data_IF_517601714113
#
_entry.id   IF_517601714113
#
_cell.length_a   1.000
_cell.length_b   1.000
_cell.length_c   1.000
_cell.angle_alpha   90.00
_cell.angle_beta   90.00
_cell.angle_gamma   90.00
#
_symmetry.space_group_name_H-M   'P 1'
#
loop_
_entity.id
_entity.type
_entity.pdbx_description
1 polymer ?
#
# COMPACT_ATOMS: atom_id res chain seq x y z
N UNK A 1 -46.30 -0.32 26.49
CA UNK A 1 -45.15 0.90 25.79
C UNK A 1 -46.10 2.22 24.78
N UNK A 2 -46.33 3.02 25.52
CA UNK A 2 -47.15 4.02 24.46
C UNK A 2 -46.34 3.59 23.44
N UNK A 3 -46.96 3.81 22.10
CA UNK A 3 -46.55 3.85 21.08
C UNK A 3 -45.96 5.10 20.95
N UNK A 4 -46.17 6.29 21.27
CA UNK A 4 -45.21 7.55 21.14
C UNK A 4 -43.56 7.53 21.31
N UNK A 5 -43.32 6.70 22.67
CA UNK A 5 -42.38 5.85 23.05
C UNK A 5 -41.58 5.05 21.91
N UNK A 6 -42.47 3.99 21.20
CA UNK A 6 -41.63 3.63 20.25
C UNK A 6 -41.31 4.16 19.07
N UNK A 7 -42.29 5.51 18.05
CA UNK A 7 -41.55 5.94 17.69
C UNK A 7 -40.18 6.96 17.92
N UNK A 8 -39.96 7.51 19.48
CA UNK A 8 -38.49 7.85 19.54
C UNK A 8 -37.62 6.60 19.43
N UNK A 9 -37.96 5.22 19.91
CA UNK A 9 -36.93 4.72 20.22
C UNK A 9 -36.11 4.45 18.66
N UNK A 10 -37.40 4.16 17.22
CA UNK A 10 -36.88 3.70 15.96
C UNK A 10 -36.49 5.16 15.46
N UNK A 11 -36.54 6.78 15.89
CA UNK A 11 -36.47 7.33 15.03
C UNK A 11 -34.68 7.65 15.78
N UNK A 12 -34.39 7.35 17.40
CA UNK A 12 -32.96 7.51 17.56
C UNK A 12 -32.18 6.26 16.77
N UNK A 13 -32.33 4.93 16.42
CA UNK A 13 -31.79 4.05 16.22
C UNK A 13 -31.71 5.11 14.32
N UNK A 14 -32.84 5.29 13.72
CA UNK A 14 -32.55 5.54 12.26
C UNK A 14 -31.19 6.56 12.07
N UNK A 15 -31.31 7.63 13.41
CA UNK A 15 -30.49 9.16 13.48
C UNK A 15 -29.23 8.29 13.86
N UNK A 16 -28.50 7.47 14.67
CA UNK A 16 -27.68 6.89 15.25
C UNK A 16 -26.61 5.88 13.55
N UNK A 17 -27.84 5.33 13.36
CA UNK A 17 -27.47 4.35 11.97
C UNK A 17 -26.62 5.19 10.93
N UNK A 18 -27.58 6.29 10.38
CA UNK A 18 -27.54 7.41 9.62
C UNK A 18 -26.01 8.28 10.08
N UNK A 19 -26.13 8.34 11.06
CA UNK A 19 -24.78 9.27 11.58
C UNK A 19 -23.36 8.49 11.60
N UNK A 20 -23.72 7.25 12.03
CA UNK A 20 -22.63 6.15 11.78
C UNK A 20 -22.15 5.59 10.53
N UNK A 21 -23.06 5.76 9.61
CA UNK A 21 -22.51 5.53 8.14
C UNK A 21 -21.53 6.90 7.21
N UNK A 22 -22.36 7.85 7.87
CA UNK A 22 -21.73 9.23 7.49
C UNK A 22 -20.48 9.43 7.95
N UNK A 23 -20.29 9.25 9.29
CA UNK A 23 -18.84 9.07 10.23
C UNK A 23 -17.58 7.95 9.47
N UNK A 24 -18.37 6.69 9.20
CA UNK A 24 -17.58 5.67 8.00
C UNK A 24 -17.10 6.30 6.99
N UNK A 25 -18.14 6.80 6.71
CA UNK A 25 -17.50 7.43 4.85
C UNK A 25 -16.51 8.41 5.29
N UNK A 26 -16.64 9.19 5.63
CA UNK A 26 -15.52 10.29 6.51
C UNK A 26 -14.36 9.83 6.44
N UNK A 27 -14.27 9.15 7.77
CA UNK A 27 -13.35 7.76 8.00
C UNK A 27 -12.57 7.25 6.87
N UNK A 28 -13.14 6.36 5.87
CA UNK A 28 -12.94 5.82 5.51
C UNK A 28 -10.91 6.08 4.18
N UNK A 29 -11.02 7.62 3.91
CA UNK A 29 -9.91 8.50 3.40
C UNK A 29 -8.38 8.01 4.13
N UNK A 30 -9.00 8.42 5.41
CA UNK A 30 -7.86 7.94 6.22
C UNK A 30 -7.26 6.48 6.71
N UNK A 31 -8.51 5.47 6.35
CA UNK A 31 -8.06 4.35 7.06
C UNK A 31 -6.47 3.70 6.87
N UNK A 32 -6.15 4.25 5.50
CA UNK A 32 -4.83 3.72 5.23
C UNK A 32 -3.94 3.84 6.46
N UNK A 33 -3.85 5.46 6.40
CA UNK A 33 -2.72 5.62 7.56
C UNK A 33 -3.43 4.90 8.79
N UNK A 34 -4.01 5.46 9.56
CA UNK A 34 -4.14 4.52 11.01
C UNK A 34 -4.07 3.09 10.68
N UNK A 35 -4.16 2.27 9.32
CA UNK A 35 -3.68 0.91 9.53
C UNK A 35 -2.18 0.79 9.21
N UNK A 36 -1.69 2.09 8.89
CA UNK A 36 -0.42 1.83 8.86
C UNK A 36 0.24 2.54 10.41
N UNK A 37 -0.18 3.21 10.96
CA UNK A 37 -0.24 3.80 11.97
C UNK A 37 0.30 3.05 13.16
N UNK A 38 -1.39 1.21 12.91
CA UNK A 38 -1.32 0.41 14.37
C UNK A 38 -0.39 -0.33 13.40
N UNK A 39 0.23 -0.97 12.49
CA UNK A 39 0.97 -1.68 12.07
C UNK A 39 2.45 -1.64 12.29
N UNK A 40 2.98 -0.16 12.11
CA UNK A 40 4.01 0.01 12.50
C UNK A 40 4.22 0.19 14.34
N UNK A 41 3.21 0.68 15.01
CA UNK A 41 2.84 0.70 16.15
C UNK A 41 3.43 -0.82 16.66
N UNK A 42 2.79 -1.98 16.15
CA UNK A 42 2.90 -3.46 16.55
C UNK A 42 4.40 -3.93 16.28
N UNK A 43 5.06 -3.50 15.48
CA UNK A 43 6.63 -3.90 14.99
C UNK A 43 7.52 -2.63 16.23
N UNK A 44 7.32 -1.24 16.41
CA UNK A 44 8.29 -0.48 17.28
C UNK A 44 8.25 -0.99 18.62
N UNK A 45 6.87 -1.09 19.00
CA UNK A 45 6.40 -1.67 20.77
C UNK A 45 7.65 -1.81 21.47
N UNK A 46 7.94 -2.93 21.02
CA UNK A 46 9.50 -3.05 22.04
C UNK A 46 10.58 -2.59 22.08
N UNK A 47 10.98 -0.93 20.59
CA UNK A 47 11.38 -0.51 21.47
C UNK A 47 11.11 0.62 22.29
N UNK A 48 10.34 1.05 21.76
CA UNK A 48 9.22 2.19 22.91
C UNK A 48 9.69 1.64 24.25
N UNK A 49 9.31 0.43 24.62
CA UNK A 49 9.43 -0.27 26.05
C UNK A 49 10.89 -0.33 26.43
N UNK A 50 12.12 -0.53 25.35
CA UNK A 50 13.23 -0.84 25.61
C UNK A 50 14.05 0.61 26.15
N UNK A 51 13.09 2.09 24.82
CA UNK A 51 14.14 3.48 25.52
C UNK A 51 13.19 3.92 26.27
N UNK A 52 12.06 3.92 26.12
CA UNK A 52 11.21 4.09 27.78
C UNK A 52 11.42 3.85 29.42
N UNK A 53 11.61 2.34 29.60
CA UNK A 53 12.04 1.89 30.60
C UNK A 53 13.87 1.16 30.61
N UNK A 54 14.23 0.74 29.67
CA UNK A 54 15.58 0.55 29.79
C UNK A 54 16.67 1.55 30.18
N UNK A 55 16.14 2.38 28.64
CA UNK A 55 17.11 3.77 28.55
C UNK A 55 16.63 5.18 29.78
N UNK A 56 15.65 4.82 30.47
CA UNK A 56 14.89 5.74 31.10
C UNK A 56 14.86 6.60 30.23
N UNK A 57 14.37 7.04 29.18
CA UNK A 57 14.29 8.65 27.99
C UNK A 57 12.45 8.45 28.46
N UNK A 58 12.05 10.32 28.94
CA UNK A 58 10.98 10.47 28.36
C UNK A 58 10.48 10.38 26.94
N UNK A 59 8.98 9.27 27.93
CA UNK A 59 8.47 8.65 26.45
C UNK A 59 7.81 9.55 25.56
N UNK A 60 7.79 11.04 25.33
CA UNK A 60 7.33 11.94 24.17
C UNK A 60 8.71 11.78 23.31
N UNK A 61 10.01 12.05 24.12
CA UNK A 61 11.14 11.77 23.68
C UNK A 61 11.66 10.30 22.91
N UNK A 62 11.33 9.48 23.35
CA UNK A 62 10.99 8.23 22.76
C UNK A 62 9.63 7.92 21.81
N UNK A 63 9.02 8.36 21.94
CA UNK A 63 8.23 8.42 20.82
C UNK A 63 8.43 9.11 19.48
N UNK A 64 9.11 10.32 19.74
CA UNK A 64 9.41 11.52 18.38
C UNK A 64 10.75 10.94 17.52
N UNK A 65 11.74 9.80 18.57
CA UNK A 65 12.64 9.45 17.97
C UNK A 65 11.95 8.14 17.01
N UNK A 66 11.44 7.33 17.50
CA UNK A 66 10.67 6.24 16.88
C UNK A 66 10.23 6.53 15.89
N UNK A 67 9.17 7.32 15.87
CA UNK A 67 8.51 8.49 14.83
C UNK A 67 9.19 8.59 13.53
N UNK A 68 10.19 9.60 13.75
CA UNK A 68 10.88 9.91 13.05
C UNK A 68 11.68 8.36 12.51
N UNK A 69 12.42 7.78 12.66
CA UNK A 69 12.93 6.68 12.55
C UNK A 69 11.94 6.04 11.25
N UNK A 70 10.76 5.74 11.84
CA UNK A 70 10.03 5.12 11.05
C UNK A 70 9.35 5.80 9.73
N UNK A 71 9.84 7.07 9.25
CA UNK A 71 9.50 8.09 8.48
C UNK A 71 10.42 7.85 7.60
N UNK A 72 11.78 8.08 8.34
CA UNK A 72 12.84 7.65 7.54
C UNK A 72 13.41 6.22 6.86
N UNK A 73 12.61 5.49 8.05
CA UNK A 73 12.76 4.33 6.62
C UNK A 73 11.78 4.12 5.79
N UNK A 74 10.80 4.45 5.54
CA UNK A 74 9.62 4.42 4.32
C UNK A 74 10.62 5.49 2.95
N UNK A 75 10.86 7.16 3.94
CA UNK A 75 11.07 7.91 2.87
C UNK A 75 12.57 7.69 1.77
N UNK A 76 13.14 7.32 2.32
CA UNK A 76 14.05 6.91 2.15
C UNK A 76 14.26 6.32 0.76
N UNK A 77 13.61 4.77 0.73
CA UNK A 77 13.44 3.85 -0.45
C UNK A 77 12.56 4.77 -1.22
N UNK A 78 11.52 5.37 -0.87
CA UNK A 78 10.39 6.03 -1.57
C UNK A 78 11.55 7.38 -2.42
N UNK A 79 12.34 8.01 -1.65
CA UNK A 79 13.06 9.09 -2.19
C UNK A 79 14.01 8.11 -3.46
N UNK A 80 14.31 6.89 -3.02
CA UNK A 80 15.30 6.30 -4.04
C UNK A 80 14.99 6.34 -5.39
N UNK A 81 13.69 5.42 -5.37
CA UNK A 81 12.56 5.51 -6.69
C UNK A 81 12.34 6.40 -7.48
N UNK A 82 11.67 7.65 -7.07
CA UNK A 82 11.42 8.93 -7.37
C UNK A 82 12.66 9.04 -8.14
N UNK A 83 13.88 9.47 -7.61
CA UNK A 83 15.10 10.07 -7.89
C UNK A 83 15.65 9.23 -9.29
N UNK A 84 15.81 7.74 -9.00
CA UNK A 84 16.24 6.77 -10.11
C UNK A 84 15.02 7.24 -11.14
N UNK A 85 13.73 7.25 -11.39
CA UNK A 85 12.99 7.68 -12.23
C UNK A 85 12.93 8.58 -12.60
N UNK A 86 13.31 9.74 -11.88
CA UNK A 86 13.83 11.43 -12.42
C UNK A 86 14.98 11.20 -13.72
N UNK A 87 15.81 10.34 -13.57
CA UNK A 87 17.28 10.14 -14.11
C UNK A 87 17.04 9.61 -15.42
N UNK A 88 15.91 8.67 -15.39
CA UNK A 88 15.39 7.52 -16.05
C UNK A 88 14.85 8.18 -17.30
N UNK A 89 13.83 9.13 -16.36
CA UNK A 89 13.20 9.90 -17.66
C UNK A 89 13.76 10.98 -18.35
N UNK A 90 14.95 11.48 -17.94
CA UNK A 90 15.49 12.84 -18.24
C UNK A 90 16.13 12.09 -19.50
N UNK A 91 16.95 10.65 -19.70
CA UNK A 91 17.08 10.54 -20.59
C UNK A 91 16.06 9.88 -21.60
N UNK A 92 14.90 9.57 -21.36
CA UNK A 92 13.84 9.55 -22.50
C UNK A 92 13.31 10.65 -23.12
N UNK A 93 13.74 10.87 -24.26
CA UNK A 93 13.12 12.10 -25.45
C UNK A 93 11.41 11.74 -24.84
N UNK A 94 11.13 12.43 -24.29
CA UNK A 94 9.57 12.33 -24.38
C UNK A 94 9.14 12.82 -25.88
N UNK A 95 9.31 12.68 -26.51
CA UNK A 95 8.57 13.09 -27.81
C UNK A 95 7.27 11.81 -28.38
N UNK A 96 6.30 11.79 -28.23
CA UNK A 96 5.34 10.94 -28.28
C UNK A 96 5.60 10.46 -29.44
N UNK A 97 6.76 10.96 -30.84
CA UNK A 97 6.53 10.20 -31.85
C UNK A 97 7.81 8.72 -30.73
N UNK A 98 8.59 9.08 -30.27
CA UNK A 98 9.47 8.37 -29.85
C UNK A 98 8.97 6.86 -28.97
N UNK A 99 8.22 7.39 -28.29
CA UNK A 99 7.10 6.75 -27.25
C UNK A 99 6.67 5.35 -28.53
N UNK A 100 5.76 6.15 -29.78
CA UNK A 100 4.68 5.42 -30.51
C UNK A 100 5.81 4.55 -31.50
N UNK A 101 6.66 5.00 -31.63
CA UNK A 101 7.06 4.49 -33.27
C UNK A 101 7.28 3.01 -32.52
N UNK A 102 8.12 2.46 -31.58
CA UNK A 102 8.20 0.95 -31.31
C UNK A 102 6.83 0.18 -31.52
N UNK A 103 5.46 0.96 -30.78
CA UNK A 103 4.49 0.26 -30.92
C UNK A 103 4.16 0.06 -32.54
N UNK A 104 4.29 0.99 -33.08
CA UNK A 104 3.86 0.92 -34.53
C UNK A 104 4.83 0.82 -35.44
N UNK A 105 5.71 0.00 -35.60
CA UNK A 105 6.47 -1.19 -35.88
C UNK A 105 6.44 -2.28 -35.64
N UNK A 106 5.97 -2.55 -34.09
CA UNK A 106 5.45 -3.91 -33.97
C UNK A 106 4.07 -4.15 -34.66
N UNK A 107 3.29 -3.53 -34.57
CA UNK A 107 1.99 -3.06 -35.10
C UNK A 107 2.32 -3.63 -36.72
N UNK A 108 2.94 -2.73 -37.24
CA UNK A 108 2.76 -3.19 -38.81
C UNK A 108 3.25 -4.53 -39.29
N UNK A 109 5.01 -5.22 -38.22
CA UNK A 109 4.88 -6.50 -38.26
C UNK A 109 4.06 -7.67 -38.21
N UNK A 110 2.90 -7.21 -37.44
CA UNK A 110 2.07 -8.51 -36.82
C UNK A 110 0.84 -8.06 -37.64
N UNK A 111 0.72 -6.67 -38.60
CA UNK A 111 -0.24 -6.86 -39.49
C UNK A 111 -0.01 -7.31 -41.04
N UNK A 112 1.38 -7.27 -41.17
CA UNK A 112 2.47 -7.95 -42.44
C UNK A 112 1.96 -9.42 -42.32
N UNK A 113 2.20 -9.86 -41.36
CA UNK A 113 1.91 -11.35 -40.70
C UNK A 113 0.52 -11.89 -40.53
N UNK A 114 -0.22 -11.49 -40.03
CA UNK A 114 -1.68 -11.70 -39.66
C UNK A 114 -2.91 -11.08 -40.39
N UNK A 115 -2.20 -10.17 -41.15
CA UNK A 115 -3.48 -9.11 -41.42
C UNK A 115 -4.29 -8.66 -40.82
N UNK A 116 -4.44 -8.55 -39.39
CA UNK A 116 -5.31 -7.94 -38.28
C UNK A 116 -4.15 -6.58 -37.90
N UNK A 117 -4.82 -5.38 -38.16
CA UNK A 117 -4.38 -4.15 -37.86
C UNK A 117 -4.88 -3.88 -36.26
N UNK A 118 -3.78 -3.80 -35.78
CA UNK A 118 -4.14 -4.02 -33.78
C UNK A 118 -3.97 -2.66 -33.68
N UNK A 119 -3.21 -1.90 -34.46
CA UNK A 119 -3.21 -0.55 -34.19
C UNK A 119 -4.52 0.24 -35.56
N UNK A 120 -5.50 0.01 -34.93
CA UNK A 120 -6.71 1.09 -35.82
C UNK A 120 -6.41 2.77 -35.42
N UNK A 121 -6.97 3.80 -35.73
CA UNK A 121 -6.60 5.05 -35.55
C UNK A 121 -7.19 5.65 -34.11
N UNK A 122 -8.16 4.52 -33.47
CA UNK A 122 -8.78 4.96 -32.32
C UNK A 122 -7.67 4.52 -30.84
N UNK A 123 -6.36 3.64 -31.72
CA UNK A 123 -5.85 2.73 -30.44
C UNK A 123 -4.49 4.21 -29.59
N UNK A 124 -4.18 5.02 -30.78
CA UNK A 124 -3.42 6.44 -30.67
C UNK A 124 -4.15 7.12 -30.26
N UNK A 125 -5.11 7.68 -30.35
CA UNK A 125 -5.84 8.67 -29.82
C UNK A 125 -6.21 8.29 -28.42
N UNK A 126 -6.41 7.17 -28.23
CA UNK A 126 -6.65 6.28 -26.75
C UNK A 126 -5.40 6.88 -25.66
N UNK A 127 -4.57 6.19 -26.26
CA UNK A 127 -3.23 6.31 -25.50
C UNK A 127 -2.85 8.13 -25.21
N UNK A 128 -2.73 9.34 -26.58
CA UNK A 128 -2.84 10.81 -25.94
C UNK A 128 -4.15 10.95 -25.07
N UNK A 129 -5.03 10.36 -25.38
CA UNK A 129 -5.83 11.12 -24.22
C UNK A 129 -6.15 10.59 -22.73
N UNK A 130 -5.11 9.53 -22.42
CA UNK A 130 -5.28 8.67 -21.23
C UNK A 130 -3.80 9.27 -20.88
N UNK A 131 -3.17 10.20 -21.04
CA UNK A 131 -2.04 10.78 -20.42
C UNK A 131 -2.31 11.92 -19.23
N UNK A 132 -3.56 12.58 -19.84
CA UNK A 132 -4.08 13.95 -19.03
C UNK A 132 -4.61 12.92 -17.18
N UNK A 133 -5.06 11.99 -17.97
CA UNK A 133 -6.06 10.99 -16.67
C UNK A 133 -5.02 10.39 -15.94
N UNK A 134 -4.30 10.05 -16.48
CA UNK A 134 -2.53 9.40 -15.91
C UNK A 134 -2.56 10.29 -14.86
N UNK A 135 -2.20 11.15 -15.73
CA UNK A 135 -1.51 12.93 -14.79
C UNK A 135 -2.39 13.17 -13.53
N UNK A 136 -3.60 13.54 -13.74
CA UNK A 136 -4.43 13.29 -12.68
C UNK A 136 -4.56 12.40 -11.78
N UNK A 137 -4.76 11.63 -11.71
CA UNK A 137 -4.67 10.31 -11.18
C UNK A 137 -3.62 10.17 -10.03
N UNK A 138 -2.24 9.99 -10.65
CA UNK A 138 -0.97 10.55 -10.07
C UNK A 138 -0.70 11.50 -9.39
N UNK A 139 -1.43 12.92 -9.71
CA UNK A 139 -1.68 14.16 -8.52
C UNK A 139 -2.34 13.71 -7.04
N UNK A 140 -3.73 13.80 -7.72
CA UNK A 140 -4.81 13.02 -6.45
C UNK A 140 -3.88 11.73 -5.80
N UNK A 141 -3.00 10.86 -6.11
CA UNK A 141 -2.59 9.88 -5.00
C UNK A 141 -1.68 10.35 -4.14
N UNK A 142 -0.77 11.71 -4.65
CA UNK A 142 0.35 12.19 -3.91
C UNK A 142 -0.65 12.94 -3.43
N UNK A 143 -1.50 13.61 -3.49
CA UNK A 143 -2.33 14.48 -2.08
C UNK A 143 -2.72 13.04 -1.07
N UNK A 144 -3.36 12.18 -1.65
CA UNK A 144 -4.19 11.08 -0.72
C UNK A 144 -2.81 10.59 0.09
N UNK A 145 -1.94 10.43 -0.40
CA UNK A 145 -0.55 9.52 -0.03
C UNK A 145 0.30 10.65 1.21
N UNK A 146 -0.26 11.89 1.12
CA UNK A 146 0.74 13.32 1.83
C UNK A 146 -0.42 13.34 3.10
N UNK A 147 -1.69 13.21 2.81
CA UNK A 147 -2.63 12.86 4.02
C UNK A 147 -2.96 11.67 4.52
N UNK A 148 -2.66 10.63 3.97
CA UNK A 148 -2.50 9.26 4.94
C UNK A 148 -0.97 9.04 5.67
N UNK A 149 -0.11 9.77 5.00
CA UNK A 149 1.41 10.06 5.76
C UNK A 149 1.19 11.06 7.53
N UNK A 150 0.59 12.10 7.50
CA UNK A 150 0.37 12.75 8.28
C UNK A 150 -0.33 12.03 8.98
N UNK A 151 -1.65 11.36 8.72
CA UNK A 151 -2.40 10.80 9.81
C UNK A 151 -1.61 9.62 10.39
N UNK A 152 -0.83 8.86 9.86
CA UNK A 152 0.04 7.48 9.85
C UNK A 152 0.96 8.10 11.14
N UNK A 153 1.47 9.52 11.36
CA UNK A 153 2.49 10.11 11.96
C UNK A 153 2.16 10.51 13.20
N UNK A 154 0.86 10.86 12.86
CA UNK A 154 -0.07 11.45 14.04
C UNK A 154 -0.61 10.67 15.45
N UNK A 155 -0.92 9.83 14.43
CA UNK A 155 -1.75 8.40 15.30
C UNK A 155 -0.58 7.79 15.17
N UNK A 156 0.36 7.39 15.14
CA UNK A 156 1.45 6.66 15.69
C UNK A 156 2.31 7.25 16.51
N UNK A 157 2.60 8.44 16.58
CA UNK A 157 3.10 9.19 17.95
C UNK A 157 2.48 9.06 19.20
N UNK A 158 0.93 9.57 18.88
CA UNK A 158 0.03 9.40 20.38
C UNK A 158 -0.51 7.95 20.83
N UNK A 159 -0.08 6.84 19.83
CA UNK A 159 0.07 5.83 19.99
C UNK A 159 0.98 5.13 20.84
N UNK A 160 2.17 5.51 20.43
CA UNK A 160 3.53 5.06 21.19
C UNK A 160 3.52 6.05 22.47
N UNK A 161 3.14 7.06 22.81
CA UNK A 161 3.23 7.82 23.90
C UNK A 161 1.97 6.95 25.04
N UNK A 162 0.50 6.54 24.52
CA UNK A 162 -0.34 6.13 25.11
C UNK A 162 -0.07 4.43 25.38
N UNK A 163 0.63 3.82 24.45
CA UNK A 163 0.39 2.55 24.59
C UNK A 163 -0.15 1.66 25.79
N UNK A 164 0.51 1.42 26.73
CA UNK A 164 -0.06 0.54 27.50
C UNK A 164 -1.57 1.45 28.46
N UNK A 165 -1.89 2.36 28.10
CA UNK A 165 -3.53 2.87 28.06
C UNK A 165 -3.74 2.37 27.11
N UNK A 166 -3.81 2.73 26.05
CA UNK A 166 -4.33 2.46 25.12
C UNK A 166 -4.41 0.89 24.73
N UNK A 167 -3.94 -0.01 24.76
CA UNK A 167 -3.52 -1.54 24.69
C UNK A 167 -4.96 -1.75 26.00
N UNK A 168 -4.91 -1.40 27.85
CA UNK A 168 -5.54 -1.85 28.17
C UNK A 168 -7.34 -1.46 27.65
N UNK A 169 -7.44 -0.46 27.24
CA UNK A 169 -8.82 0.00 27.18
C UNK A 169 -9.21 -1.11 26.06
N UNK A 170 -8.34 -1.29 24.91
CA UNK A 170 -8.82 -1.98 24.07
C UNK A 170 -8.83 -3.62 24.05
N UNK A 171 -8.21 -3.71 25.20
CA UNK A 171 -8.74 -5.61 25.80
C UNK A 171 -9.73 -4.72 25.98
N UNK A 172 -10.40 -4.14 26.94
CA UNK A 172 -11.45 -3.54 27.71
C UNK A 172 -12.78 -4.03 27.06
N UNK A 173 -13.14 -3.71 25.38
CA UNK A 173 -14.05 -2.82 24.64
C UNK A 173 -14.06 -4.64 23.77
N UNK A 174 -13.38 -5.13 23.45
CA UNK A 174 -13.47 -6.60 22.86
C UNK A 174 -14.95 -7.62 23.53
N UNK A 175 -15.26 -8.04 23.10
CA UNK A 175 -16.44 -8.89 23.69
C UNK A 175 -15.91 -10.32 23.57
N UNK A 176 -15.14 -10.46 23.80
CA UNK A 176 -14.11 -11.50 24.29
C UNK A 176 -13.67 -11.94 25.61
N UNK A 177 -13.75 -13.12 25.85
CA UNK A 177 -13.27 -14.00 26.97
C UNK A 177 -11.63 -13.47 27.06
N UNK A 178 -10.91 -13.55 28.39
CA UNK A 178 -9.76 -13.41 28.62
C UNK A 178 -8.58 -14.04 27.45
N UNK A 179 -9.04 -15.06 27.59
CA UNK A 179 -7.98 -15.76 26.98
C UNK A 179 -8.16 -16.06 25.69
N UNK A 180 -9.61 -15.71 25.04
CA UNK A 180 -9.45 -15.89 23.54
C UNK A 180 -8.95 -13.94 23.50
N UNK A 181 -9.31 -13.09 23.84
CA UNK A 181 -8.64 -11.62 23.70
C UNK A 181 -7.12 -11.87 23.36
N UNK A 182 -6.36 -12.63 24.07
CA UNK A 182 -4.99 -12.88 24.30
C UNK A 182 -4.42 -14.09 23.10
N UNK A 183 -4.90 -14.94 23.10
CA UNK A 183 -5.50 -15.94 21.26
C UNK A 183 -5.55 -14.89 20.20
N UNK A 184 -6.28 -14.02 19.84
CA UNK A 184 -6.59 -12.97 18.85
C UNK A 184 -5.56 -11.82 18.90
N UNK A 185 -4.89 -11.61 19.97
CA UNK A 185 -4.26 -10.23 19.97
C UNK A 185 -2.60 -10.74 19.48
N UNK A 186 -2.46 -12.16 20.46
CA UNK A 186 -1.40 -12.90 19.97
C UNK A 186 -1.12 -13.11 18.49
N UNK A 187 -2.28 -13.76 17.85
CA UNK A 187 -2.37 -13.83 16.41
C UNK A 187 -2.30 -12.74 15.35
N UNK A 188 -2.85 -11.32 15.78
CA UNK A 188 -3.02 -9.98 14.78
C UNK A 188 -1.64 -9.99 15.03
N UNK A 189 -0.88 -9.84 16.39
CA UNK A 189 0.78 -9.45 16.10
C UNK A 189 1.54 -9.96 15.09
N UNK A 190 1.46 -11.90 15.31
CA UNK A 190 1.75 -12.57 14.88
C UNK A 190 1.98 -12.36 13.00
N UNK A 191 0.66 -11.96 12.26
CA UNK A 191 0.18 -11.88 10.98
C UNK A 191 0.86 -10.99 10.55
N UNK A 192 0.62 -9.15 11.73
CA UNK A 192 0.78 -7.94 11.24
C UNK A 192 2.40 -8.27 11.16
N UNK A 193 3.32 -8.86 12.29
CA UNK A 193 4.70 -8.87 12.06
C UNK A 193 5.36 -9.56 10.88
N UNK A 194 4.61 -10.62 10.69
CA UNK A 194 5.21 -11.62 9.21
C UNK A 194 4.77 -10.94 8.30
N UNK A 195 3.93 -9.76 7.94
CA UNK A 195 3.71 -9.41 6.89
C UNK A 195 4.37 -8.28 6.66
N UNK A 196 4.76 -7.58 7.67
CA UNK A 196 5.15 -6.19 7.31
C UNK A 196 6.83 -6.62 7.80
N UNK A 197 7.75 -7.62 7.92
CA UNK A 197 8.98 -7.90 8.11
C UNK A 197 8.97 -8.60 6.52
N UNK A 198 7.98 -9.73 6.40
CA UNK A 198 7.86 -10.43 5.00
C UNK A 198 7.58 -9.66 3.65
N UNK A 199 7.21 -9.00 3.36
CA UNK A 199 6.82 -8.03 2.22
C UNK A 199 7.89 -7.22 1.86
N UNK A 200 8.88 -6.06 2.62
CA UNK A 200 9.97 -5.90 2.09
C UNK A 200 10.93 -7.10 1.76
N UNK A 201 11.10 -8.12 2.35
CA UNK A 201 12.35 -8.80 2.04
C UNK A 201 11.84 -9.81 0.93
N UNK A 202 10.74 -10.01 0.68
CA UNK A 202 10.34 -10.62 -0.86
C UNK A 202 10.33 -9.26 -1.99
N UNK A 203 10.17 -8.42 -1.43
CA UNK A 203 10.57 -6.78 -2.29
C UNK A 203 11.99 -7.07 -2.91
N UNK A 204 12.59 -6.95 -1.86
CA UNK A 204 14.42 -7.14 -1.62
C UNK A 204 14.69 -8.28 -2.72
N UNK A 205 14.27 -9.54 -2.31
CA UNK A 205 14.89 -10.76 -3.35
C UNK A 205 14.46 -10.86 -4.79
N UNK A 206 12.86 -10.32 -5.05
CA UNK A 206 12.64 -10.45 -6.26
C UNK A 206 13.43 -9.34 -7.34
N UNK A 207 13.43 -7.95 -6.68
CA UNK A 207 14.29 -7.08 -7.01
C UNK A 207 15.52 -7.64 -7.54
N UNK A 208 16.26 -8.03 -6.28
CA UNK A 208 17.62 -9.03 -6.86
C UNK A 208 17.37 -10.14 -7.90
N UNK A 209 16.94 -11.07 -8.00
CA UNK A 209 16.29 -11.69 -9.10
C UNK A 209 16.20 -11.32 -10.28
N UNK A 210 15.31 -9.77 -10.32
CA UNK A 210 15.38 -9.21 -11.90
C UNK A 210 16.24 -8.69 -11.51
N UNK A 211 17.30 -7.94 -10.99
CA UNK A 211 18.51 -7.29 -11.90
C UNK A 211 19.39 -8.43 -11.63
N UNK A 212 19.85 -9.48 -11.35
CA UNK A 212 20.22 -11.08 -11.76
C UNK A 212 20.01 -11.11 -13.42
N UNK A 213 18.69 -11.40 -13.67
CA UNK A 213 18.29 -11.36 -14.98
C UNK A 213 18.77 -10.22 -16.01
N UNK A 214 17.91 -8.77 -15.66
CA UNK A 214 18.55 -8.16 -16.46
C UNK A 214 19.56 -7.63 -16.79
N UNK A 215 20.66 -8.39 -15.97
CA UNK A 215 22.28 -8.47 -16.22
C UNK A 215 22.16 -9.42 -17.04
N UNK A 216 22.18 -10.38 -17.38
CA UNK A 216 22.27 -11.82 -18.29
C UNK A 216 21.63 -11.62 -19.58
N UNK A 217 20.84 -10.83 -19.61
CA UNK A 217 20.17 -10.21 -21.10
C UNK A 217 20.36 -8.91 -21.10
N UNK A 218 21.21 -8.59 -20.80
CA UNK A 218 21.94 -7.18 -21.66
C UNK A 218 20.94 -5.91 -21.36
N UNK A 219 19.88 -6.25 -20.52
CA UNK A 219 18.60 -5.30 -20.18
C UNK A 219 20.14 -3.41 -20.26
N UNK A 220 19.19 -2.33 -20.65
CA UNK A 220 19.56 -0.75 -20.17
C UNK A 220 18.85 -0.77 -19.09
N UNK A 221 19.38 -0.01 -18.34
CA UNK A 221 19.01 0.39 -17.01
C UNK A 221 19.19 -0.73 -15.73
N UNK A 222 19.52 -1.64 -15.41
CA UNK A 222 19.35 -2.94 -14.88
C UNK A 222 18.87 -2.67 -13.54
N UNK A 223 19.62 -1.14 -12.60
CA UNK A 223 19.51 -1.37 -11.29
C UNK A 223 17.70 -0.21 -11.69
N UNK A 224 17.48 0.40 -12.13
CA UNK A 224 16.04 1.12 -12.27
C UNK A 224 14.88 -0.38 -12.45
N UNK A 225 15.34 -0.81 -13.67
CA UNK A 225 14.24 -2.17 -14.09
C UNK A 225 14.07 -2.81 -12.64
N UNK A 226 14.93 -3.51 -12.60
CA UNK A 226 15.52 -4.41 -10.75
C UNK A 226 14.69 -3.78 -9.40
N UNK A 227 15.07 -2.35 -9.48
CA UNK A 227 14.13 -1.51 -7.90
C UNK A 227 12.66 -1.21 -8.74
N UNK A 228 12.08 -1.18 -9.77
CA UNK A 228 11.04 -0.80 -10.02
C UNK A 228 10.00 -2.43 -9.72
N UNK A 229 10.88 -3.67 -10.49
CA UNK A 229 10.19 -5.00 -10.10
C UNK A 229 10.14 -5.15 -8.64
N UNK A 230 11.00 -4.86 -7.56
CA UNK A 230 10.98 -4.82 -6.58
C UNK A 230 9.71 -4.27 -5.57
N UNK A 231 9.57 -3.00 -6.00
CA UNK A 231 8.54 -2.32 -5.75
C UNK A 231 7.11 -2.55 -6.02
N UNK A 232 6.91 -3.10 -7.43
CA UNK A 232 5.76 -3.79 -8.12
C UNK A 232 5.51 -5.21 -7.29
N UNK A 233 6.47 -5.62 -6.63
CA UNK A 233 6.47 -6.78 -6.01
C UNK A 233 5.74 -6.58 -4.58
N UNK A 234 5.61 -5.34 -4.16
CA UNK A 234 4.53 -5.05 -2.96
C UNK A 234 3.10 -5.45 -3.11
N UNK A 235 2.93 -4.97 -4.42
CA UNK A 235 1.41 -5.19 -4.38
C UNK A 235 1.00 -6.45 -4.83
N UNK A 236 0.03 -6.59 -4.07
CA UNK A 236 -0.29 -8.19 -4.21
C UNK A 236 -1.01 -8.59 -5.37
N UNK A 237 -1.68 -7.45 -6.31
CA UNK A 237 -2.48 -7.88 -6.97
C UNK A 237 -2.18 -8.37 -8.63
N UNK A 238 -0.46 -8.18 -8.45
CA UNK A 238 0.25 -8.41 -9.46
C UNK A 238 0.91 -9.49 -9.60
N UNK A 239 1.38 -9.93 -8.48
CA UNK A 239 2.18 -11.33 -8.25
C UNK A 239 0.79 -12.94 -8.19
N UNK A 240 0.34 -12.75 -7.71
CA UNK A 240 -0.81 -13.57 -7.73
C UNK A 240 -1.73 -14.33 -8.72
N UNK A 241 -1.29 -12.93 -9.74
CA UNK A 241 -2.36 -12.92 -10.82
C UNK A 241 -2.24 -14.61 -11.84
N UNK A 242 -1.00 -14.89 -12.00
CA UNK A 242 -0.21 -15.86 -12.96
C UNK A 242 -1.02 -17.42 -12.22
N UNK A 243 -0.79 -17.41 -10.68
CA UNK A 243 -0.76 -18.47 -10.05
C UNK A 243 -2.16 -18.88 -10.01
N UNK A 244 -3.35 -18.11 -9.99
CA UNK A 244 -4.65 -18.30 -9.89
C UNK A 244 -5.15 -18.79 -11.37
N UNK A 245 -4.65 -18.19 -12.20
CA UNK A 245 -5.18 -18.76 -13.61
C UNK A 245 -4.72 -20.20 -14.19
N UNK A 246 -3.61 -20.72 -13.80
CA UNK A 246 -3.15 -21.95 -13.29
C UNK A 246 -3.79 -22.93 -13.27
N UNK A 247 -4.19 -22.49 -11.21
CA UNK A 247 -4.73 -23.48 -10.68
C UNK A 247 -6.57 -23.61 -11.20
N UNK A 248 -6.83 -22.37 -11.59
CA UNK A 248 -8.13 -22.43 -12.61
C UNK A 248 -8.42 -23.37 -13.62
N UNK A 249 -6.84 -22.55 -14.08
CA UNK A 249 -7.37 -24.17 -15.27
C UNK A 249 -6.75 -25.48 -15.34
N UNK A 250 -6.05 -26.02 -14.31
CA UNK A 250 -6.26 -27.22 -13.81
C UNK A 250 -7.08 -28.16 -13.65
N UNK A 251 -8.69 -27.08 -12.71
CA UNK A 251 -9.56 -27.64 -12.26
C UNK A 251 -10.51 -27.75 -13.80
N UNK A 252 -10.51 -26.81 -14.78
CA UNK A 252 -11.13 -27.14 -15.72
C UNK A 252 -10.88 -28.46 -16.47
N UNK A 253 -9.76 -29.31 -16.67
CA UNK A 253 -9.00 -30.35 -17.25
C UNK A 253 -9.59 -31.63 -16.59
N UNK A 254 -10.12 -31.75 -15.57
CA UNK A 254 -9.83 -32.87 -14.69
C UNK A 254 -11.80 -33.04 -14.61
N UNK A 255 -12.64 -32.42 -15.05
CA UNK A 255 -14.34 -32.81 -15.23
C UNK A 255 -14.40 -32.68 -16.83
#
# INVERSE_FOLDING_TARGET
>A
MSTKEQYWKYSLIIIIIGLGIILFRQITPFLSGLLGALTIYILVRRQMIYLSEKRKMKRSIAATIITAEAILCFLIPLALVVWLAIINLQNINLDPQAIIAPFEQTAAIIKEKTGYNILGGDSLSFVLSSLPRIGQTLMGGISSFAVNMFVLVFVLYFMLIGGKKMEQYVNGILPFNETNTQNVVHEINMIVRSNAIGIPLLAIIQGGVAMIGYWIFGAPNILFSGFLTGFASVVPMVGTAPVSYTHLRAHETVL
#
